data_IF_481120336641
#
_entry.id   IF_481120336641
#
_cell.length_a   1.000
_cell.length_b   1.000
_cell.length_c   1.000
_cell.angle_alpha   90.00
_cell.angle_beta   90.00
_cell.angle_gamma   90.00
#
_symmetry.space_group_name_H-M   'P 1'
#
loop_
_entity.id
_entity.type
_entity.pdbx_description
1 polymer ?
#
# COMPACT_ATOMS: atom_id res chain seq x y z
N UNK A 1 -47.95 -15.61 -25.18
CA UNK A 1 -46.64 -15.27 -25.38
C UNK A 1 -46.08 -15.39 -23.66
N UNK A 2 -45.46 -16.29 -23.47
CA UNK A 2 -44.56 -15.81 -21.98
C UNK A 2 -43.45 -15.26 -22.37
N UNK A 3 -43.11 -14.08 -21.99
CA UNK A 3 -41.88 -13.42 -22.47
C UNK A 3 -40.48 -14.30 -21.24
N UNK A 4 -39.38 -14.68 -21.47
CA UNK A 4 -38.49 -15.20 -20.63
C UNK A 4 -37.57 -14.40 -19.77
N UNK A 5 -37.09 -14.67 -18.61
CA UNK A 5 -36.33 -13.51 -17.84
C UNK A 5 -35.61 -13.38 -18.40
N UNK A 6 -35.02 -12.07 -18.38
CA UNK A 6 -33.53 -11.70 -18.45
C UNK A 6 -32.73 -11.90 -17.14
N UNK A 7 -32.82 -12.99 -16.35
CA UNK A 7 -31.71 -13.19 -15.35
C UNK A 7 -30.27 -13.12 -15.98
N UNK A 8 -29.98 -12.48 -17.04
CA UNK A 8 -28.60 -12.40 -17.61
C UNK A 8 -27.71 -11.38 -16.85
N UNK A 9 -28.14 -11.06 -15.66
CA UNK A 9 -27.06 -9.95 -14.44
C UNK A 9 -25.94 -10.84 -13.80
N UNK A 10 -25.08 -10.83 -14.64
CA UNK A 10 -23.62 -11.30 -14.64
C UNK A 10 -23.54 -10.78 -13.11
N UNK A 11 -22.98 -11.79 -12.27
CA UNK A 11 -22.53 -11.36 -10.49
C UNK A 11 -21.86 -10.40 -11.06
N UNK A 12 -21.82 -9.25 -10.07
CA UNK A 12 -20.61 -8.45 -10.25
C UNK A 12 -19.38 -9.33 -9.28
N UNK A 13 -18.12 -8.61 -10.48
CA UNK A 13 -17.03 -9.27 -9.85
C UNK A 13 -16.38 -9.08 -8.31
N UNK A 14 -16.98 -9.82 -7.46
CA UNK A 14 -16.40 -9.34 -6.25
C UNK A 14 -15.32 -10.83 -6.18
N UNK A 15 -14.70 -10.47 -6.94
CA UNK A 15 -13.03 -10.91 -6.27
C UNK A 15 -12.39 -10.51 -5.40
N UNK A 16 -12.72 -9.70 -4.42
CA UNK A 16 -12.05 -8.82 -3.36
C UNK A 16 -11.59 -9.81 -2.30
N UNK A 17 -10.27 -9.43 -2.10
CA UNK A 17 -9.34 -10.57 -1.36
C UNK A 17 -9.72 -10.37 0.03
N UNK A 18 -10.67 -11.07 0.34
CA UNK A 18 -11.27 -11.16 1.87
C UNK A 18 -9.84 -11.68 2.85
N UNK A 19 -9.05 -10.87 3.56
CA UNK A 19 -8.17 -10.82 4.48
C UNK A 19 -8.78 -11.22 5.92
N UNK A 20 -8.23 -12.17 6.44
CA UNK A 20 -8.20 -12.43 8.20
C UNK A 20 -8.08 -11.20 8.78
N UNK A 21 -9.22 -10.52 9.57
CA UNK A 21 -8.86 -9.20 10.45
C UNK A 21 -6.84 -9.29 11.32
N UNK A 22 -6.08 -10.48 11.86
CA UNK A 22 -5.07 -10.82 12.02
C UNK A 22 -3.97 -10.73 10.66
N UNK A 23 -4.83 -11.05 9.47
CA UNK A 23 -3.16 -10.91 8.60
C UNK A 23 -3.31 -9.47 7.90
N UNK A 24 -4.29 -8.79 8.11
CA UNK A 24 -4.56 -7.40 7.44
C UNK A 24 -3.77 -6.66 8.24
N UNK A 25 -3.64 -6.31 9.66
CA UNK A 25 -3.01 -6.38 10.99
C UNK A 25 -1.30 -6.49 11.04
N UNK A 26 -1.26 -7.83 10.71
CA UNK A 26 0.48 -7.95 10.67
C UNK A 26 0.70 -7.30 9.34
N UNK A 27 0.09 -7.06 8.60
CA UNK A 27 0.44 -6.84 7.08
C UNK A 27 0.46 -5.41 6.93
N UNK A 28 0.00 -4.44 7.74
CA UNK A 28 -0.25 -3.09 7.96
C UNK A 28 0.70 -2.68 8.82
N UNK A 29 1.38 -3.42 10.05
CA UNK A 29 2.57 -3.50 11.00
C UNK A 29 3.73 -3.95 10.33
N UNK A 30 3.92 -4.17 9.32
CA UNK A 30 4.95 -4.88 8.54
C UNK A 30 5.46 -3.42 7.62
N UNK A 31 4.02 -3.37 6.99
CA UNK A 31 4.45 -2.11 6.27
C UNK A 31 5.13 -0.86 6.59
N UNK A 32 3.96 -0.16 8.29
CA UNK A 32 4.33 0.67 8.78
C UNK A 32 6.15 0.72 9.30
N UNK A 33 6.30 -0.63 9.68
CA UNK A 33 7.76 -0.15 10.08
C UNK A 33 8.48 -0.66 9.25
N UNK A 34 8.45 -1.05 7.82
CA UNK A 34 9.58 -0.97 6.98
C UNK A 34 9.76 0.67 6.20
N UNK A 35 7.98 1.17 6.03
CA UNK A 35 8.28 2.30 4.95
C UNK A 35 8.62 3.84 6.61
N UNK A 36 8.31 3.79 7.56
CA UNK A 36 8.95 4.73 8.38
C UNK A 36 10.35 4.27 8.56
N UNK A 37 10.89 3.25 8.39
CA UNK A 37 12.43 3.12 8.71
C UNK A 37 12.69 3.58 7.47
N UNK A 38 12.37 3.05 5.94
CA UNK A 38 12.82 3.63 4.76
C UNK A 38 12.52 5.00 4.70
N UNK A 39 11.65 6.00 5.54
CA UNK A 39 11.78 7.26 5.16
C UNK A 39 12.18 8.02 5.97
N UNK A 40 13.10 7.77 7.42
CA UNK A 40 14.06 7.84 8.79
C UNK A 40 15.45 7.81 7.57
N UNK A 41 15.68 7.00 7.11
CA UNK A 41 16.63 7.03 6.51
C UNK A 41 17.03 8.02 5.35
N UNK A 42 15.78 8.53 4.81
CA UNK A 42 15.78 9.96 3.85
C UNK A 42 15.64 11.11 4.51
N UNK A 43 15.78 10.94 5.99
CA UNK A 43 15.39 12.47 6.51
C UNK A 43 16.34 12.76 7.35
N UNK A 44 17.72 12.01 7.92
CA UNK A 44 18.13 11.59 9.00
C UNK A 44 19.70 11.21 8.88
N UNK A 45 20.91 11.66 8.68
CA UNK A 45 22.28 11.49 9.30
C UNK A 45 22.95 11.53 7.68
N UNK A 46 23.62 10.05 7.90
CA UNK A 46 24.84 10.04 6.23
C UNK A 46 23.55 9.30 5.43
N UNK A 47 22.33 8.70 5.55
CA UNK A 47 22.24 8.20 4.90
C UNK A 47 21.32 9.13 3.78
N UNK A 48 20.34 10.26 4.95
CA UNK A 48 20.33 11.32 4.11
C UNK A 48 20.84 11.93 2.53
N UNK A 49 21.96 11.93 2.98
CA UNK A 49 22.74 12.78 2.33
C UNK A 49 23.03 11.89 1.06
N UNK A 50 23.15 10.85 1.09
CA UNK A 50 23.25 9.53 -0.13
C UNK A 50 21.93 9.23 -0.71
N UNK A 51 21.07 9.42 0.24
CA UNK A 51 19.84 9.38 -0.97
C UNK A 51 19.13 10.92 -1.51
N UNK A 52 19.74 12.26 -1.28
CA UNK A 52 20.00 13.20 -1.74
C UNK A 52 20.54 13.19 -3.44
N UNK A 53 22.04 12.67 -2.73
CA UNK A 53 23.10 12.75 -4.23
C UNK A 53 22.48 11.41 -4.99
N UNK A 54 21.87 10.31 -4.26
CA UNK A 54 21.51 9.73 -5.67
C UNK A 54 20.62 10.23 -6.55
N UNK A 55 19.28 10.81 -5.91
CA UNK A 55 18.03 11.69 -6.55
C UNK A 55 18.34 12.29 -7.07
N UNK A 56 19.49 13.76 -7.30
CA UNK A 56 19.88 14.34 -8.00
C UNK A 56 20.82 13.61 -9.27
N UNK A 57 21.15 12.37 -9.09
CA UNK A 57 21.87 11.68 -10.12
C UNK A 57 20.97 11.04 -11.12
N UNK A 58 19.98 10.78 -10.13
CA UNK A 58 18.39 10.39 -11.15
C UNK A 58 17.77 11.68 -11.97
N UNK A 59 18.44 12.68 -11.89
CA UNK A 59 17.86 13.96 -12.60
C UNK A 59 16.87 14.92 -11.23
N UNK A 60 16.23 13.95 -10.24
CA UNK A 60 15.44 14.93 -9.72
C UNK A 60 16.04 15.98 -8.79
N UNK A 61 15.28 16.76 -8.25
CA UNK A 61 15.75 17.97 -7.20
C UNK A 61 16.37 17.60 -5.98
N UNK A 62 17.45 18.04 -5.27
CA UNK A 62 17.77 17.46 -4.07
C UNK A 62 16.66 17.34 -2.91
N UNK A 63 15.83 18.41 -2.72
CA UNK A 63 14.84 17.80 -1.86
C UNK A 63 13.88 17.34 -1.85
N UNK A 64 14.33 16.37 -3.34
CA UNK A 64 12.68 15.15 -3.44
C UNK A 64 12.90 14.23 -2.60
N UNK A 65 14.08 13.64 -2.44
CA UNK A 65 14.21 12.78 -1.01
C UNK A 65 13.56 12.81 -0.04
N UNK A 66 13.67 14.10 0.65
CA UNK A 66 12.74 14.52 2.05
C UNK A 66 11.24 14.49 1.73
N UNK A 67 11.23 14.67 0.39
CA UNK A 67 9.31 14.47 0.60
C UNK A 67 9.13 13.12 0.38
N UNK A 68 9.66 12.50 -0.62
CA UNK A 68 9.37 11.09 -0.64
C UNK A 68 9.27 10.34 0.40
N UNK A 69 10.54 10.66 1.98
CA UNK A 69 10.85 10.41 2.56
C UNK A 69 9.37 10.71 3.85
N UNK A 70 9.26 11.60 3.87
CA UNK A 70 8.05 12.30 4.59
C UNK A 70 6.84 11.70 4.25
N UNK A 71 6.53 11.64 2.60
CA UNK A 71 5.22 10.32 2.36
C UNK A 71 5.53 9.15 2.69
N UNK A 72 6.65 8.67 2.42
CA UNK A 72 6.59 6.68 3.00
C UNK A 72 6.50 6.91 4.80
N UNK A 73 6.57 8.23 5.41
CA UNK A 73 6.42 8.10 6.92
C UNK A 73 5.13 8.05 7.29
N UNK A 74 4.27 8.78 6.90
CA UNK A 74 2.66 9.69 6.86
C UNK A 74 2.37 8.12 6.31
N UNK A 75 1.95 7.69 5.23
CA UNK A 75 1.86 6.49 4.48
C UNK A 75 1.96 5.28 5.25
N UNK A 76 2.84 4.89 5.94
CA UNK A 76 3.29 3.44 6.88
C UNK A 76 2.96 4.25 8.04
N UNK A 77 2.55 5.41 8.88
CA UNK A 77 1.92 5.80 9.91
C UNK A 77 0.22 5.27 9.55
N UNK A 78 -0.09 6.16 8.81
CA UNK A 78 -1.73 5.89 8.57
C UNK A 78 -2.34 4.83 7.93
N UNK A 79 -1.25 3.35 7.56
CA UNK A 79 -1.97 2.09 6.93
C UNK A 79 -2.23 1.62 8.58
N UNK A 80 -1.50 1.97 9.49
CA UNK A 80 -2.12 1.85 11.03
C UNK A 80 -3.40 2.47 11.86
N UNK A 81 -4.17 3.39 10.98
CA UNK A 81 -5.23 3.39 11.21
C UNK A 81 -6.54 3.28 10.02
N UNK A 82 -7.02 2.90 10.49
CA UNK A 82 -8.24 1.98 9.90
C UNK A 82 -9.30 2.90 9.41
N UNK A 83 -9.47 4.25 9.40
CA UNK A 83 -10.34 4.88 8.66
C UNK A 83 -9.60 5.59 7.60
N UNK A 84 -8.18 5.53 7.92
CA UNK A 84 -7.01 6.50 6.78
C UNK A 84 -6.17 5.01 5.83
N UNK A 85 -6.36 4.20 6.49
CA UNK A 85 -5.78 2.34 6.44
C UNK A 85 -5.63 2.89 4.38
N UNK A 86 -6.87 2.78 3.79
CA UNK A 86 -6.79 2.59 2.17
C UNK A 86 -6.41 3.78 1.50
N UNK A 87 -6.46 5.03 1.87
CA UNK A 87 -6.00 5.91 1.72
C UNK A 87 -4.19 5.70 1.47
N UNK A 88 -3.84 6.05 3.00
CA UNK A 88 -2.69 5.58 2.87
C UNK A 88 -2.09 3.87 1.77
N UNK A 89 -2.90 3.27 2.09
CA UNK A 89 -2.28 2.18 1.41
C UNK A 89 -2.23 2.19 -0.15
N UNK A 90 -2.86 3.26 -0.80
CA UNK A 90 -2.87 3.58 -1.76
C UNK A 90 -2.05 4.97 -2.16
N UNK A 91 -1.55 5.02 -1.35
CA UNK A 91 -0.30 6.35 -1.23
C UNK A 91 1.07 5.37 -1.47
N UNK A 92 1.47 4.25 -0.52
CA UNK A 92 2.08 3.60 -0.82
C UNK A 92 2.62 2.61 -2.08
N UNK A 93 1.32 2.66 -2.24
CA UNK A 93 1.20 1.69 -4.17
C UNK A 93 1.91 2.74 -4.77
N UNK A 94 1.60 4.32 -4.91
CA UNK A 94 2.17 5.01 -5.51
C UNK A 94 3.31 5.29 -6.02
N UNK A 95 3.68 5.28 -4.38
CA UNK A 95 5.38 5.38 -4.24
C UNK A 95 6.23 4.79 -4.41
N UNK A 96 5.68 3.38 -4.42
CA UNK A 96 6.16 2.11 -5.26
C UNK A 96 6.28 1.52 -6.88
N UNK A 97 5.37 2.31 -7.54
CA UNK A 97 5.01 2.39 -8.97
C UNK A 97 6.00 3.39 -9.02
N UNK A 98 6.43 4.96 -8.23
CA UNK A 98 7.15 5.86 -9.09
C UNK A 98 8.74 5.42 -8.39
N UNK A 99 9.17 4.05 -7.76
CA UNK A 99 10.56 3.54 -7.46
C UNK A 99 10.53 2.80 -8.29
N UNK A 100 9.73 1.61 -8.71
CA UNK A 100 10.07 1.28 -10.15
C UNK A 100 10.08 1.47 -11.11
N UNK A 101 9.30 2.81 -11.75
CA UNK A 101 10.17 3.28 -12.80
C UNK A 101 11.11 3.87 -12.58
N UNK A 102 11.93 4.59 -11.67
CA UNK A 102 13.08 5.46 -11.69
C UNK A 102 14.19 4.53 -11.26
N UNK A 103 13.92 3.32 -10.89
CA UNK A 103 14.91 2.08 -11.13
C UNK A 103 14.43 1.38 -12.35
N UNK A 104 13.72 1.26 -12.85
CA UNK A 104 13.81 0.44 -14.64
C UNK A 104 14.43 1.62 -15.07
N UNK A 105 14.25 3.01 -15.48
CA UNK A 105 14.44 3.66 -16.53
C UNK A 105 16.83 3.64 -15.79
N UNK A 106 16.86 3.99 -14.93
CA UNK A 106 18.40 3.66 -14.11
C UNK A 106 19.09 2.18 -14.86
N UNK A 107 18.30 1.59 -14.82
CA UNK A 107 18.58 0.05 -15.48
C UNK A 107 18.92 -0.69 -14.05
N UNK A 108 18.92 -0.48 -12.71
CA UNK A 108 18.73 -0.88 -11.57
C UNK A 108 18.34 -1.79 -11.28
N UNK A 109 18.10 -3.20 -12.15
CA UNK A 109 17.10 -4.20 -11.77
C UNK A 109 17.44 -5.06 -10.76
N UNK A 110 17.84 -5.05 -10.17
CA UNK A 110 18.23 -5.69 -8.90
C UNK A 110 17.58 -5.15 -7.61
N UNK A 111 17.01 -3.68 -7.73
CA UNK A 111 16.63 -2.68 -6.79
C UNK A 111 15.05 -2.71 -6.93
N UNK A 112 14.56 -3.56 -8.03
CA UNK A 112 12.99 -3.53 -8.63
C UNK A 112 12.46 -4.27 -7.59
N UNK A 113 13.08 -5.63 -7.15
CA UNK A 113 12.44 -6.62 -6.20
C UNK A 113 11.75 -5.76 -4.63
N UNK A 114 12.22 -5.14 -3.78
CA UNK A 114 11.38 -4.62 -2.73
C UNK A 114 10.42 -3.48 -3.06
N UNK A 115 10.50 -2.15 -4.13
CA UNK A 115 9.45 -1.62 -4.37
C UNK A 115 8.50 -2.71 -4.98
N UNK A 116 8.23 -3.78 -5.57
CA UNK A 116 7.67 -4.63 -6.20
C UNK A 116 6.95 -5.86 -5.04
N UNK A 117 7.35 -5.97 -4.36
CA UNK A 117 6.96 -6.66 -3.33
C UNK A 117 6.28 -6.15 -2.33
N UNK A 118 6.80 -4.90 -1.78
CA UNK A 118 6.23 -3.78 -0.82
C UNK A 118 4.62 -3.29 -1.57
N UNK A 119 5.10 -2.86 -3.13
CA UNK A 119 3.56 -2.20 -3.81
C UNK A 119 2.55 -3.80 -3.84
N UNK A 120 2.82 -4.84 -4.10
CA UNK A 120 1.93 -5.72 -4.02
C UNK A 120 1.23 -5.83 -2.66
N UNK A 121 2.32 -5.65 -1.81
CA UNK A 121 1.74 -5.84 -0.38
C UNK A 121 0.91 -4.70 0.34
N UNK A 122 1.61 -3.48 -0.41
CA UNK A 122 0.13 -2.40 -0.10
C UNK A 122 -0.86 -2.38 -0.56
N UNK A 123 -1.15 -2.40 -2.07
CA UNK A 123 -2.17 -2.92 -2.78
C UNK A 123 -3.37 -3.91 -2.02
N UNK A 124 -2.39 -5.15 -1.54
CA UNK A 124 -3.17 -6.25 -1.10
C UNK A 124 -4.18 -5.83 -0.09
N UNK A 125 -3.35 -4.77 0.78
CA UNK A 125 -3.79 -3.96 1.91
C UNK A 125 -4.70 -2.96 1.50
N UNK A 126 -4.85 -2.45 0.38
CA UNK A 126 -5.92 -1.11 -0.22
C UNK A 126 -7.18 -2.63 -0.20
N UNK A 127 -6.66 -3.50 -1.20
CA UNK A 127 -7.70 -4.20 -1.61
C UNK A 127 -8.59 -5.12 -0.61
N UNK A 128 -8.11 -5.06 0.73
CA UNK A 128 -8.64 -6.22 1.46
C UNK A 128 -9.86 -5.18 1.84
N UNK A 129 -11.27 -5.53 2.19
CA UNK A 129 -12.35 -5.45 3.37
C UNK A 129 -12.13 -6.22 4.31
N UNK A 130 -12.32 -4.97 5.46
CA UNK A 130 -12.70 -5.93 7.06
C UNK A 130 -13.56 -6.69 6.58
N UNK A 131 -13.30 -8.25 7.07
CA UNK A 131 -14.20 -9.14 7.52
C UNK A 131 -15.57 -8.67 7.99
N UNK A 132 -17.15 -8.44 7.62
CA UNK A 132 -17.74 -8.20 8.23
C UNK A 132 -17.90 -9.15 9.91
N UNK A 133 -17.53 -8.47 10.87
CA UNK A 133 -17.73 -8.99 12.62
C UNK A 133 -18.79 -10.34 11.97
N UNK A 134 -19.01 -11.67 12.65
CA UNK A 134 -19.87 -12.52 12.46
C UNK A 134 -21.08 -11.84 13.39
N UNK A 135 -22.17 -11.55 12.27
CA UNK A 135 -23.26 -10.98 12.78
C UNK A 135 -24.04 -12.08 14.10
N UNK A 136 -23.68 -11.63 15.42
CA UNK A 136 -24.07 -12.26 16.59
C UNK A 136 -25.82 -12.75 16.02
N UNK A 137 -25.92 -14.50 16.34
CA UNK A 137 -27.10 -14.83 15.87
C UNK A 137 -28.14 -13.72 16.85
N UNK A 138 -29.03 -12.81 16.14
CA UNK A 138 -30.14 -12.42 16.93
C UNK A 138 -30.49 -13.61 18.11
N UNK A 139 -30.63 -13.16 19.01
CA UNK A 139 -31.88 -13.97 20.18
C UNK A 139 -33.08 -13.86 19.76
N UNK A 140 -33.86 -14.49 19.31
CA UNK A 140 -34.98 -15.30 19.11
C UNK A 140 -35.39 -15.19 20.32
N UNK A 141 -36.00 -14.21 21.17
CA UNK A 141 -36.96 -14.29 22.20
C UNK A 141 -38.69 -14.60 21.68
N UNK A 142 -38.44 -16.06 22.03
CA UNK A 142 -39.83 -16.51 21.98
C UNK A 142 -40.92 -15.87 23.02
#
# INVERSE_FOLDING_TARGET
MKRPPLDGVMPPMQNMVRLPRAAAWSCAIFLALVFVFAGMSKLQGPSAMRWSERFVNWGYPANASYVIGVLEILSGLGVLIPNWRRAAAAMLVALMIGALCTHAVHAEFPRLIPPFVLGGLAFLLYSARPAKGAESPQRQKS
#
